data_IF_164412308632
#
_entry.id   IF_164412308632
#
_cell.length_a   1.000
_cell.length_b   1.000
_cell.length_c   1.000
_cell.angle_alpha   90.00
_cell.angle_beta   90.00
_cell.angle_gamma   90.00
#
_symmetry.space_group_name_H-M   'P 1'
#
loop_
_entity.id
_entity.type
_entity.pdbx_description
1 polymer ?
#
# COMPACT_ATOMS: atom_id res chain seq x y z
N UNK A 1 -42.63 -7.16 -27.95
CA UNK A 1 -42.68 -6.53 -26.80
C UNK A 1 -40.62 -7.03 -26.20
N UNK A 2 -40.16 -6.34 -26.29
CA UNK A 2 -38.85 -6.97 -25.91
C UNK A 2 -39.07 -6.41 -24.43
N UNK A 3 -38.82 -6.86 -23.08
CA UNK A 3 -38.91 -6.67 -21.57
C UNK A 3 -38.07 -5.75 -21.39
N UNK A 4 -37.77 -4.45 -20.80
CA UNK A 4 -37.22 -3.90 -20.22
C UNK A 4 -35.69 -4.52 -19.65
N UNK A 5 -34.84 -4.02 -20.43
CA UNK A 5 -33.32 -4.45 -19.65
C UNK A 5 -33.06 -4.19 -18.24
N UNK A 6 -32.73 -5.46 -17.35
CA UNK A 6 -33.03 -4.75 -15.70
C UNK A 6 -32.27 -3.95 -15.71
N UNK A 7 -32.15 -2.77 -14.72
CA UNK A 7 -31.43 -1.75 -14.39
C UNK A 7 -29.88 -2.27 -13.73
N UNK A 8 -29.08 -1.81 -14.37
CA UNK A 8 -27.69 -2.18 -13.54
C UNK A 8 -27.82 -2.47 -12.10
N UNK A 9 -27.19 -3.07 -11.23
CA UNK A 9 -26.86 -3.60 -10.00
C UNK A 9 -26.13 -2.56 -9.61
N UNK A 10 -26.29 -1.72 -8.31
CA UNK A 10 -24.93 -1.06 -7.90
C UNK A 10 -23.54 -1.77 -7.49
N UNK A 11 -23.54 -2.90 -8.00
CA UNK A 11 -22.02 -3.77 -7.78
C UNK A 11 -21.63 -3.96 -9.74
N UNK A 12 -22.74 -3.04 -10.73
CA UNK A 12 -22.35 -3.17 -11.90
C UNK A 12 -21.80 -1.54 -12.30
N UNK A 13 -22.73 -0.52 -11.67
CA UNK A 13 -21.94 0.59 -11.87
C UNK A 13 -20.60 0.89 -11.52
N UNK A 14 -19.70 1.61 -12.79
CA UNK A 14 -18.12 1.54 -12.13
C UNK A 14 -18.43 3.12 -11.61
N UNK A 15 -17.86 3.65 -10.36
CA UNK A 15 -18.16 4.49 -9.47
C UNK A 15 -16.95 5.35 -9.95
N UNK A 16 -16.71 6.38 -9.48
CA UNK A 16 -15.74 7.33 -9.80
C UNK A 16 -14.69 7.23 -8.90
N UNK A 17 -13.19 6.86 -9.40
CA UNK A 17 -12.11 6.91 -8.91
C UNK A 17 -12.20 8.02 -7.66
N UNK A 18 -12.15 7.37 -6.02
CA UNK A 18 -11.80 8.70 -5.22
C UNK A 18 -10.30 9.02 -4.88
N UNK A 19 -9.61 8.19 -5.08
CA UNK A 19 -7.63 8.01 -4.68
C UNK A 19 -6.65 7.57 -6.07
N UNK A 20 -5.80 8.47 -6.05
CA UNK A 20 -4.56 8.42 -7.21
C UNK A 20 -3.54 7.94 -6.54
N UNK A 21 -2.77 6.99 -6.36
CA UNK A 21 -1.53 6.28 -6.07
C UNK A 21 -0.65 6.92 -6.76
N UNK A 22 0.57 8.11 -6.86
CA UNK A 22 1.18 8.48 -8.06
C UNK A 22 2.79 7.80 -7.18
N UNK A 23 2.97 6.64 -7.93
CA UNK A 23 4.31 6.21 -7.84
C UNK A 23 5.57 6.49 -8.94
N UNK A 24 6.05 8.06 -8.37
CA UNK A 24 6.41 8.64 -8.96
C UNK A 24 8.16 8.34 -9.31
N UNK A 25 8.75 7.69 -8.39
CA UNK A 25 9.82 6.94 -8.85
C UNK A 25 9.66 5.75 -7.99
N UNK A 26 11.16 4.63 -8.58
CA UNK A 26 11.58 4.04 -7.49
C UNK A 26 12.77 3.41 -6.90
N UNK A 27 13.32 4.95 -7.34
CA UNK A 27 14.19 5.62 -6.39
C UNK A 27 13.63 5.53 -4.82
N UNK A 28 15.15 4.91 -3.69
CA UNK A 28 14.69 4.95 -2.75
C UNK A 28 15.94 4.42 -1.72
N UNK A 29 16.30 5.53 -1.05
CA UNK A 29 17.57 5.64 0.03
C UNK A 29 17.31 3.93 0.88
N UNK A 30 15.92 3.66 1.13
CA UNK A 30 15.93 2.66 1.95
C UNK A 30 15.67 1.68 1.04
N UNK A 31 16.02 -0.26 1.62
CA UNK A 31 15.56 -1.07 0.74
C UNK A 31 14.87 -2.48 2.08
N UNK A 32 14.11 -1.47 2.61
CA UNK A 32 12.76 -2.19 3.57
C UNK A 32 12.92 -3.77 2.66
N UNK A 33 12.60 -5.01 3.50
CA UNK A 33 12.52 -6.33 3.25
C UNK A 33 10.88 -6.35 2.69
N UNK A 34 9.69 -5.17 3.66
CA UNK A 34 8.55 -5.42 3.01
C UNK A 34 8.12 -4.24 2.36
N UNK A 35 9.02 -3.89 1.64
CA UNK A 35 8.91 -2.80 0.15
C UNK A 35 7.32 -3.38 -1.03
N UNK A 36 6.13 -2.28 -0.73
CA UNK A 36 5.19 -2.59 -1.78
C UNK A 36 5.59 -1.78 -3.43
N UNK A 37 6.60 -1.67 -3.42
CA UNK A 37 7.07 -1.42 -4.92
C UNK A 37 7.32 -3.00 -5.64
N UNK A 38 7.11 -3.08 -6.70
CA UNK A 38 7.44 -4.55 -7.18
C UNK A 38 8.65 -5.05 -7.46
N UNK A 39 9.13 -6.73 -7.92
CA UNK A 39 10.43 -6.93 -7.47
C UNK A 39 11.45 -6.50 -8.82
N UNK A 40 10.75 -5.99 -9.89
CA UNK A 40 11.59 -5.04 -10.48
C UNK A 40 11.27 -3.37 -11.06
N UNK A 41 12.22 -3.10 -10.54
CA UNK A 41 12.28 -1.55 -10.29
C UNK A 41 12.61 -1.39 -11.81
N UNK A 42 11.86 -0.04 -11.94
CA UNK A 42 12.20 1.18 -12.72
C UNK A 42 13.05 1.59 -12.80
N UNK A 43 14.15 1.57 -13.77
CA UNK A 43 15.32 2.92 -13.71
C UNK A 43 14.59 4.50 -13.88
N UNK A 44 15.52 5.20 -13.75
CA UNK A 44 15.14 6.64 -13.32
C UNK A 44 14.61 7.09 -15.28
N UNK A 45 15.57 6.05 -16.24
CA UNK A 45 15.49 6.37 -17.98
C UNK A 45 13.95 6.10 -18.38
N UNK A 46 13.13 5.38 -17.51
CA UNK A 46 11.89 4.57 -17.82
C UNK A 46 11.24 5.68 -16.94
N UNK A 47 11.33 6.70 -16.23
CA UNK A 47 10.44 7.46 -15.25
C UNK A 47 9.53 8.44 -16.40
N UNK A 48 8.12 8.52 -15.86
CA UNK A 48 7.32 9.79 -16.37
C UNK A 48 8.03 11.13 -16.64
N UNK A 49 8.32 11.90 -17.31
CA UNK A 49 8.35 13.38 -17.29
C UNK A 49 7.20 14.55 -16.38
N UNK A 50 7.45 15.23 -16.28
CA UNK A 50 6.99 16.40 -15.55
C UNK A 50 5.98 16.84 -16.41
N UNK A 51 5.66 17.16 -17.53
CA UNK A 51 4.71 17.78 -18.07
C UNK A 51 3.08 16.19 -18.17
N UNK A 52 3.57 15.10 -17.98
CA UNK A 52 3.14 13.84 -18.26
C UNK A 52 2.13 13.53 -16.83
N UNK A 53 3.20 13.94 -15.98
CA UNK A 53 2.67 13.72 -14.62
C UNK A 53 1.75 15.12 -14.66
N UNK A 54 1.56 15.95 -14.72
CA UNK A 54 0.80 16.90 -14.56
C UNK A 54 -0.15 16.91 -15.59
N UNK A 55 -0.46 16.47 -17.00
CA UNK A 55 -1.33 15.78 -17.55
C UNK A 55 -2.12 14.94 -16.65
N UNK A 56 -1.41 13.78 -15.84
CA UNK A 56 -2.14 12.58 -15.31
C UNK A 56 -2.91 13.09 -13.97
N UNK A 57 -2.71 14.14 -13.92
CA UNK A 57 -2.92 14.71 -12.32
C UNK A 57 -4.57 15.83 -12.80
N UNK A 58 -4.32 15.98 -13.79
CA UNK A 58 -5.11 16.94 -14.30
C UNK A 58 -6.40 16.02 -14.96
N UNK A 59 -6.36 14.95 -15.83
CA UNK A 59 -7.02 13.84 -15.76
C UNK A 59 -7.97 12.99 -14.69
N UNK A 60 -7.38 13.36 -13.61
CA UNK A 60 -7.71 12.88 -12.44
C UNK A 60 -8.63 13.55 -11.89
N UNK A 61 -8.20 14.74 -11.91
CA UNK A 61 -8.74 15.71 -11.34
C UNK A 61 -10.42 15.98 -12.29
N UNK A 62 -10.44 15.84 -13.19
CA UNK A 62 -11.43 15.48 -14.11
C UNK A 62 -12.42 14.67 -13.75
N UNK A 63 -11.67 13.32 -13.60
CA UNK A 63 -12.56 12.05 -12.91
C UNK A 63 -13.17 11.95 -11.83
N UNK A 64 -12.91 13.41 -10.59
CA UNK A 64 -13.49 13.07 -9.26
C UNK A 64 -12.49 12.48 -8.21
N UNK A 65 -11.23 12.63 -8.54
CA UNK A 65 -10.25 12.27 -7.83
C UNK A 65 -10.15 13.44 -6.91
N UNK A 66 -10.06 12.98 -5.59
CA UNK A 66 -9.94 13.80 -4.32
C UNK A 66 -9.04 13.94 -3.80
N UNK A 67 -7.76 12.79 -3.86
CA UNK A 67 -6.63 12.43 -2.87
C UNK A 67 -5.33 11.67 -3.78
N UNK A 68 -4.36 12.31 -4.26
CA UNK A 68 -3.19 12.33 -4.48
C UNK A 68 -1.86 11.65 -3.33
N UNK A 69 -1.94 10.37 -3.46
CA UNK A 69 -0.84 10.00 -2.62
C UNK A 69 0.90 9.80 -3.43
N UNK A 70 1.15 11.10 -3.30
CA UNK A 70 2.53 11.12 -3.77
C UNK A 70 3.69 10.21 -3.49
N UNK A 71 4.12 9.09 -4.04
CA UNK A 71 4.84 8.32 -3.43
C UNK A 71 5.34 7.40 -4.32
N UNK A 72 5.63 5.81 -3.86
CA UNK A 72 6.60 5.61 -5.04
C UNK A 72 8.27 4.65 -4.33
N UNK A 73 9.03 5.31 -4.41
CA UNK A 73 10.63 4.46 -3.68
C UNK A 73 10.56 5.63 -2.50
N UNK A 74 11.00 6.56 -2.89
CA UNK A 74 10.98 8.00 -2.44
C UNK A 74 10.91 9.41 -3.26
N UNK A 75 9.56 9.61 -3.18
CA UNK A 75 9.06 10.93 -4.02
C UNK A 75 9.95 12.40 -3.96
N UNK A 76 10.53 12.24 -2.99
CA UNK A 76 11.32 13.76 -2.67
C UNK A 76 13.03 13.10 -3.96
N UNK A 77 13.22 12.03 -4.08
CA UNK A 77 14.27 11.85 -4.80
C UNK A 77 14.19 12.61 -6.16
N UNK A 78 12.70 12.83 -6.93
CA UNK A 78 12.58 13.78 -8.19
C UNK A 78 12.65 14.92 -7.86
N UNK A 79 13.51 15.68 -8.76
CA UNK A 79 13.76 17.15 -8.85
C UNK A 79 12.49 18.12 -8.92
N UNK A 80 11.34 17.30 -9.72
CA UNK A 80 10.23 18.20 -9.89
C UNK A 80 9.19 17.38 -9.18
N UNK A 81 9.58 17.44 -7.87
CA UNK A 81 7.80 16.69 -7.15
C UNK A 81 7.61 18.36 -6.35
N UNK A 82 7.95 19.35 -6.46
CA UNK A 82 7.54 20.66 -6.00
C UNK A 82 6.72 21.40 -7.10
N UNK A 83 7.06 21.15 -8.00
CA UNK A 83 6.13 21.47 -8.99
C UNK A 83 4.85 20.59 -9.46
N UNK A 84 4.92 18.88 -9.56
CA UNK A 84 4.32 18.24 -9.09
C UNK A 84 2.79 18.81 -7.78
N UNK A 85 3.70 18.58 -6.88
CA UNK A 85 2.97 19.05 -5.52
C UNK A 85 2.08 20.40 -6.06
N UNK A 86 2.78 21.56 -6.36
CA UNK A 86 1.93 22.88 -6.66
C UNK A 86 0.85 22.02 -7.86
N UNK A 87 0.94 21.47 -9.01
CA UNK A 87 -0.55 21.03 -9.80
C UNK A 87 -1.36 20.41 -9.33
N UNK A 88 -1.22 19.78 -7.60
CA UNK A 88 -2.17 18.96 -7.05
C UNK A 88 -3.20 20.38 -6.23
N UNK A 89 -2.43 21.30 -5.66
CA UNK A 89 -2.78 22.55 -5.15
C UNK A 89 -3.65 23.37 -6.20
N UNK A 90 -3.24 23.40 -7.11
CA UNK A 90 -3.68 24.55 -8.31
C UNK A 90 -5.22 23.85 -8.82
N UNK A 91 -5.65 22.35 -8.67
CA UNK A 91 -6.78 21.05 -9.04
C UNK A 91 -7.63 21.36 -8.05
N UNK A 92 -7.07 21.43 -7.19
CA UNK A 92 -7.53 21.55 -5.52
C UNK A 92 -7.99 20.17 -5.60
N UNK A 93 -6.63 18.76 -5.12
CA UNK A 93 -6.90 17.29 -5.18
C UNK A 93 -5.55 17.65 -3.18
N UNK A 94 -6.56 16.94 -2.22
CA UNK A 94 -5.82 16.63 -1.47
C UNK A 94 -4.46 15.87 -1.36
N UNK A 95 -3.16 16.63 -1.62
CA UNK A 95 -1.71 16.20 -1.48
C UNK A 95 -1.42 15.50 -0.40
N UNK A 96 -1.06 14.01 -0.23
CA UNK A 96 -0.41 13.52 0.87
C UNK A 96 1.18 12.64 0.42
N UNK A 97 2.20 13.45 0.97
CA UNK A 97 3.22 12.45 0.57
C UNK A 97 3.56 11.89 1.30
N UNK A 98 4.00 10.61 0.94
CA UNK A 98 4.31 9.08 1.48
C UNK A 98 5.92 9.43 1.61
N UNK A 99 6.34 9.64 2.40
CA UNK A 99 8.12 9.64 2.50
C UNK A 99 8.90 8.60 3.24
N UNK A 100 10.15 8.28 3.80
CA UNK A 100 11.12 7.88 4.32
C UNK A 100 11.63 9.25 5.05
N UNK A 101 11.58 10.22 4.83
CA UNK A 101 11.89 11.70 5.39
C UNK A 101 13.34 11.28 5.78
N UNK A 102 14.52 10.57 4.99
CA UNK A 102 15.59 10.54 4.53
C UNK A 102 16.27 10.96 3.09
N UNK A 103 17.45 11.20 2.84
CA UNK A 103 17.94 12.10 1.82
C UNK A 103 17.55 13.54 1.55
N UNK A 104 16.95 13.86 0.73
CA UNK A 104 16.82 14.77 0.01
C UNK A 104 15.11 15.27 0.58
N UNK A 105 14.91 14.75 1.34
CA UNK A 105 13.51 14.92 2.04
C UNK A 105 13.02 16.43 3.27
N UNK A 106 13.97 16.28 3.90
CA UNK A 106 14.12 17.54 4.84
C UNK A 106 14.46 18.95 3.60
N UNK A 107 15.47 18.75 3.18
CA UNK A 107 15.93 19.90 2.23
C UNK A 107 14.70 20.59 1.46
N UNK A 108 13.52 19.63 1.16
CA UNK A 108 12.29 20.08 0.09
C UNK A 108 11.76 20.33 0.78
N UNK A 109 10.69 20.17 1.64
CA UNK A 109 10.07 20.16 2.75
C UNK A 109 9.63 21.30 2.71
N UNK A 110 10.14 22.38 3.12
CA UNK A 110 9.64 24.42 3.06
C UNK A 110 8.96 24.11 1.57
N UNK A 111 9.29 23.97 0.97
CA UNK A 111 9.29 24.45 -0.73
C UNK A 111 7.43 23.63 -1.20
N UNK A 112 7.99 22.48 -0.24
CA UNK A 112 6.55 21.81 -0.78
C UNK A 112 5.45 22.26 0.04
N UNK A 113 5.88 22.80 1.33
CA UNK A 113 4.72 23.42 1.70
C UNK A 113 4.40 24.60 1.20
N UNK A 114 5.16 25.31 0.44
CA UNK A 114 4.77 26.65 -0.18
C UNK A 114 4.15 26.27 -1.03
N UNK A 115 4.16 24.48 -2.14
CA UNK A 115 3.77 24.41 -3.20
C UNK A 115 2.13 23.73 -2.58
N UNK A 116 1.90 23.99 -1.66
CA UNK A 116 0.85 23.64 -0.86
C UNK A 116 0.40 22.11 -0.81
N UNK A 117 1.46 21.88 -0.34
CA UNK A 117 1.20 20.27 0.37
C UNK A 117 0.21 20.45 1.47
N UNK A 118 -0.47 19.59 1.41
CA UNK A 118 -1.64 19.46 2.76
C UNK A 118 -1.17 18.18 3.74
N UNK A 119 -0.59 16.85 3.18
CA UNK A 119 -0.19 16.09 4.69
C UNK A 119 1.08 15.56 4.27
N UNK A 120 1.44 15.02 5.33
CA UNK A 120 2.46 13.73 5.31
C UNK A 120 2.45 12.72 6.04
N UNK A 121 2.76 11.55 5.27
CA UNK A 121 2.40 9.82 5.92
C UNK A 121 4.50 10.07 5.92
N UNK A 122 5.22 9.81 7.11
CA UNK A 122 6.55 9.62 7.08
C UNK A 122 6.15 7.84 7.65
N UNK A 123 7.23 6.90 6.91
CA UNK A 123 7.60 5.89 7.25
C UNK A 123 8.41 5.43 8.42
N UNK A 124 8.08 4.44 8.95
CA UNK A 124 8.99 4.86 10.35
C UNK A 124 9.33 3.34 10.71
N UNK A 125 10.50 2.71 10.44
CA UNK A 125 10.68 1.18 11.04
C UNK A 125 11.08 0.57 11.83
N UNK A 126 11.42 1.58 13.33
CA UNK A 126 11.80 0.76 14.27
C UNK A 126 11.89 2.20 15.20
N UNK A 127 11.49 2.05 16.44
CA UNK A 127 11.57 2.81 17.31
C UNK A 127 13.13 3.34 18.10
N UNK A 128 13.71 1.89 18.41
CA UNK A 128 15.08 1.49 18.26
C UNK A 128 16.02 1.76 17.11
N UNK A 129 16.75 2.50 17.49
CA UNK A 129 17.82 2.87 15.59
C UNK A 129 17.90 1.90 15.39
N UNK A 130 18.86 1.27 15.84
CA UNK A 130 19.47 -0.09 15.20
C UNK A 130 18.46 -1.27 14.72
N UNK A 131 17.43 -1.55 15.28
CA UNK A 131 16.58 -2.14 14.61
C UNK A 131 16.02 -1.73 13.67
N UNK A 132 15.89 0.06 13.14
CA UNK A 132 15.16 0.88 12.66
C UNK A 132 16.03 0.70 11.37
N UNK A 133 18.01 0.69 11.70
CA UNK A 133 18.56 0.79 10.24
C UNK A 133 19.00 -0.40 9.74
N UNK A 134 18.52 -1.91 10.85
CA UNK A 134 18.91 -2.90 10.12
C UNK A 134 17.03 -3.39 9.14
N UNK A 135 16.46 -2.87 9.76
CA UNK A 135 15.18 -2.90 9.17
C UNK A 135 14.54 -2.37 7.72
N UNK A 136 15.20 -0.70 7.93
CA UNK A 136 15.48 -0.07 6.80
C UNK A 136 16.53 0.18 5.86
N UNK A 137 17.70 -1.15 5.92
CA UNK A 137 18.81 -0.91 5.33
C UNK A 137 19.62 0.25 5.28
N UNK A 138 19.42 1.12 5.98
CA UNK A 138 20.32 2.75 6.01
C UNK A 138 20.42 2.74 7.05
N UNK A 139 22.14 3.04 7.28
CA UNK A 139 22.58 3.64 8.52
C UNK A 139 22.31 5.10 8.70
N UNK A 140 22.28 5.82 10.24
CA UNK A 140 22.09 7.05 10.53
C UNK A 140 20.52 8.00 10.10
N UNK A 141 19.34 6.86 9.60
CA UNK A 141 18.00 7.14 8.72
C UNK A 141 17.56 7.92 10.66
N UNK A 142 17.55 7.21 11.80
CA UNK A 142 16.45 7.64 12.43
C UNK A 142 16.56 9.10 12.79
N UNK A 143 17.81 9.97 12.87
CA UNK A 143 17.99 11.44 13.01
C UNK A 143 17.29 11.73 12.00
N UNK A 144 17.91 11.71 10.71
CA UNK A 144 17.12 12.32 10.02
C UNK A 144 15.50 12.41 9.75
N UNK A 145 15.14 11.19 10.15
CA UNK A 145 13.45 11.53 10.74
C UNK A 145 13.01 12.26 11.33
N UNK A 146 13.16 12.10 12.27
CA UNK A 146 13.53 12.57 13.79
C UNK A 146 13.22 14.57 13.35
N UNK A 147 14.19 14.55 12.65
CA UNK A 147 14.46 16.37 12.18
C UNK A 147 13.51 16.58 11.31
N UNK A 148 13.21 15.65 10.32
CA UNK A 148 11.78 15.49 9.34
C UNK A 148 10.63 15.96 9.79
N UNK A 149 10.61 14.91 10.92
CA UNK A 149 9.35 14.62 11.62
C UNK A 149 8.77 15.89 12.65
N UNK A 150 9.77 16.72 13.05
CA UNK A 150 10.01 17.72 13.86
C UNK A 150 9.38 18.85 13.12
N UNK A 151 10.25 19.01 11.89
CA UNK A 151 9.62 20.09 10.95
C UNK A 151 8.68 20.48 9.91
N UNK A 152 7.91 18.98 9.85
CA UNK A 152 6.26 18.90 9.51
C UNK A 152 5.83 19.37 10.70
N UNK A 153 5.75 19.40 11.73
CA UNK A 153 4.99 19.73 13.02
C UNK A 153 5.13 21.10 13.18
N UNK A 154 6.34 21.68 13.09
CA UNK A 154 6.52 23.03 12.79
C UNK A 154 6.11 24.05 11.92
N UNK A 155 5.83 23.74 10.15
CA UNK A 155 4.94 23.99 9.43
C UNK A 155 3.08 24.01 9.89
N UNK A 156 3.27 23.08 10.98
CA UNK A 156 1.82 23.36 10.80
C UNK A 156 1.21 22.22 10.10
N UNK A 157 1.97 21.34 9.02
CA UNK A 157 1.50 19.97 8.55
C UNK A 157 0.68 18.99 9.15
N UNK A 158 -0.56 18.45 8.56
CA UNK A 158 -0.78 17.32 9.61
C UNK A 158 0.32 16.24 9.39
N UNK A 159 0.65 15.29 10.47
CA UNK A 159 1.38 13.88 10.10
C UNK A 159 0.89 12.86 10.64
N UNK A 160 1.12 12.23 9.59
CA UNK A 160 0.63 10.41 10.27
C UNK A 160 1.81 9.92 10.02
N UNK A 161 2.25 9.00 11.03
CA UNK A 161 3.20 8.12 11.27
C UNK A 161 2.66 6.56 10.76
N UNK A 162 3.29 6.07 9.64
CA UNK A 162 2.96 4.64 9.26
C UNK A 162 3.88 3.91 9.65
N UNK A 163 3.52 2.89 10.14
CA UNK A 163 4.56 1.50 11.16
C UNK A 163 4.28 0.32 10.19
N UNK A 164 5.10 -0.16 9.49
CA UNK A 164 4.86 -1.97 8.64
C UNK A 164 5.05 -2.82 9.88
N UNK A 165 4.69 -3.37 10.39
CA UNK A 165 4.65 -4.06 11.70
C UNK A 165 4.67 -5.65 11.15
N UNK A 166 5.70 -6.49 12.04
CA UNK A 166 6.37 -7.28 11.53
C UNK A 166 6.81 -8.23 12.80
N UNK A 167 7.59 -9.76 12.79
CA UNK A 167 8.10 -10.42 14.05
C UNK A 167 9.13 -9.37 14.14
N UNK A 168 9.96 -8.57 13.80
CA UNK A 168 11.03 -7.79 14.12
C UNK A 168 10.89 -6.54 14.36
N UNK A 169 9.70 -6.00 14.68
CA UNK A 169 9.49 -4.90 14.80
C UNK A 169 8.14 -4.79 16.09
N UNK A 170 6.84 -5.88 16.06
CA UNK A 170 6.38 -5.98 17.25
C UNK A 170 5.89 -6.10 18.37
N UNK A 171 6.89 -5.93 19.06
CA UNK A 171 7.57 -5.43 20.53
C UNK A 171 7.82 -4.18 20.51
N UNK A 172 8.08 -3.19 19.67
CA UNK A 172 7.83 -2.02 20.05
C UNK A 172 6.60 -1.19 19.40
N UNK A 173 5.44 -2.02 18.97
CA UNK A 173 3.96 -1.12 19.34
C UNK A 173 3.87 -0.20 20.60
N UNK A 174 4.07 0.06 21.17
CA UNK A 174 4.24 0.63 22.51
C UNK A 174 5.02 1.73 22.10
N UNK A 175 6.13 1.71 22.21
CA UNK A 175 7.10 2.86 21.64
C UNK A 175 6.68 3.17 20.25
N UNK A 176 5.84 3.05 19.33
CA UNK A 176 5.51 3.43 18.30
C UNK A 176 4.29 4.96 18.33
N UNK A 177 3.67 4.37 19.36
CA UNK A 177 2.34 4.87 19.93
C UNK A 177 3.18 6.28 20.73
N UNK A 178 4.10 5.88 21.60
CA UNK A 178 4.64 6.86 22.08
C UNK A 178 5.54 8.12 21.55
N UNK A 179 6.12 7.70 20.38
CA UNK A 179 6.87 8.51 19.36
C UNK A 179 5.60 9.07 18.63
N UNK A 180 4.71 9.20 18.30
CA UNK A 180 3.14 9.37 17.36
C UNK A 180 2.85 10.34 18.78
N UNK A 181 2.48 10.15 19.52
CA UNK A 181 2.25 11.52 20.49
C UNK A 181 3.25 11.94 21.04
N UNK A 182 4.80 12.10 20.77
CA UNK A 182 5.90 12.92 21.03
C UNK A 182 6.30 13.77 19.88
N UNK A 183 5.92 13.47 18.55
CA UNK A 183 6.06 14.22 17.53
C UNK A 183 4.86 14.55 17.12
N UNK A 184 3.64 15.02 18.19
CA UNK A 184 2.63 15.14 17.84
C UNK A 184 1.63 15.06 16.50
N UNK A 185 2.23 13.80 16.32
CA UNK A 185 1.50 13.17 14.84
C UNK A 185 -0.16 13.01 15.38
N UNK A 186 -1.24 13.45 14.11
CA UNK A 186 -2.69 13.71 14.18
C UNK A 186 -3.05 11.77 14.25
N UNK A 187 -2.22 10.70 12.95
CA UNK A 187 -2.36 9.84 13.07
C UNK A 187 -1.13 8.65 13.39
N UNK A 188 -1.34 7.22 14.25
CA UNK A 188 -0.51 6.28 13.37
C UNK A 188 -1.03 5.65 12.97
N UNK A 189 -0.60 4.77 12.05
CA UNK A 189 -1.01 3.75 11.07
C UNK A 189 0.08 2.41 11.77
N UNK A 190 -0.63 1.50 12.42
CA UNK A 190 0.23 0.10 12.93
C UNK A 190 -0.68 -1.14 12.11
N UNK A 191 0.29 -1.23 10.08
CA UNK A 191 0.18 -1.68 9.38
C UNK A 191 0.96 -2.79 9.20
N UNK A 192 0.36 -3.67 9.96
CA UNK A 192 0.86 -5.46 9.76
C UNK A 192 0.87 -6.04 8.19
N UNK A 193 2.04 -6.43 7.96
CA UNK A 193 2.74 -6.56 6.72
C UNK A 193 1.55 -7.05 5.97
N UNK A 194 1.82 -6.95 4.48
CA UNK A 194 0.53 -8.03 3.76
C UNK A 194 1.55 -8.09 3.03
N UNK A 195 1.52 -9.99 2.39
CA UNK A 195 2.55 -10.78 2.02
C UNK A 195 2.48 -10.73 0.48
N UNK A 196 3.01 -9.69 -0.27
CA UNK A 196 3.17 -9.86 -1.57
C UNK A 196 4.83 -8.97 -1.78
N UNK A 197 5.23 -9.32 -3.44
CA UNK A 197 6.57 -8.82 -3.78
C UNK A 197 7.47 -9.00 -2.66
N UNK A 198 8.50 -7.95 -2.10
CA UNK A 198 9.14 -8.13 -1.65
C UNK A 198 8.42 -8.75 0.06
N UNK A 199 7.52 -8.80 0.83
CA UNK A 199 7.16 -8.69 1.52
C UNK A 199 7.29 -10.43 1.37
N UNK A 200 6.68 -10.88 0.37
CA UNK A 200 6.59 -12.53 0.36
C UNK A 200 7.47 -13.43 0.14
N UNK A 201 8.67 -12.68 -0.73
CA UNK A 201 10.12 -13.29 -0.88
C UNK A 201 10.37 -13.11 1.00
N UNK A 202 10.30 -12.08 1.66
CA UNK A 202 10.91 -12.38 2.92
C UNK A 202 9.65 -12.72 4.20
N UNK A 203 8.83 -13.46 3.81
CA UNK A 203 7.49 -13.83 4.46
C UNK A 203 8.05 -14.81 5.70
N UNK A 204 8.99 -15.71 5.80
CA UNK A 204 9.35 -16.82 6.95
C UNK A 204 10.09 -15.70 7.74
N UNK A 205 10.86 -14.41 7.28
CA UNK A 205 11.81 -13.98 8.08
C UNK A 205 10.76 -12.49 9.14
N UNK A 206 9.71 -12.35 8.14
CA UNK A 206 8.70 -11.23 8.47
C UNK A 206 7.38 -12.00 9.52
N UNK A 207 7.01 -12.92 9.46
CA UNK A 207 5.95 -13.65 9.75
C UNK A 207 5.91 -13.41 11.44
N UNK A 208 5.08 -12.63 12.49
CA UNK A 208 5.07 -13.04 13.72
C UNK A 208 4.25 -13.96 14.39
N UNK A 209 4.05 -14.59 15.13
CA UNK A 209 3.34 -15.32 15.41
C UNK A 209 1.85 -15.38 16.30
N UNK A 210 1.03 -15.71 16.64
CA UNK A 210 -0.52 -15.53 16.84
C UNK A 210 -0.94 -14.71 18.52
N UNK A 211 -0.04 -15.19 19.22
CA UNK A 211 0.66 -14.44 20.55
C UNK A 211 0.76 -12.97 20.07
N UNK A 212 1.91 -12.68 19.61
CA UNK A 212 2.16 -11.43 18.87
C UNK A 212 1.28 -10.51 19.00
N UNK A 213 0.60 -11.19 17.29
CA UNK A 213 -0.13 -10.09 17.04
C UNK A 213 -1.54 -9.99 17.81
N UNK A 214 -1.90 -10.88 18.50
CA UNK A 214 -3.10 -10.31 19.62
C UNK A 214 -2.59 -9.51 20.68
N UNK A 215 -1.22 -9.38 21.11
CA UNK A 215 -1.23 -8.25 22.53
C UNK A 215 -0.59 -7.02 21.56
N UNK A 216 -0.53 -7.26 19.89
CA UNK A 216 -0.32 -5.81 19.61
C UNK A 216 -1.65 -5.27 19.25
N UNK A 217 -2.38 -6.05 18.80
CA UNK A 217 -3.98 -5.66 19.08
C UNK A 217 -4.48 -4.81 20.22
N UNK A 218 -4.27 -5.86 21.35
CA UNK A 218 -4.82 -5.12 22.90
C UNK A 218 -4.18 -4.28 23.26
N UNK A 219 -2.78 -3.99 22.68
CA UNK A 219 -1.74 -2.58 22.99
C UNK A 219 -2.50 -1.61 22.34
N UNK A 220 -2.94 -1.74 21.22
CA UNK A 220 -3.38 -0.55 20.03
C UNK A 220 -5.07 -0.60 20.76
N UNK A 221 -6.12 -1.47 21.19
CA UNK A 221 -7.40 -1.20 21.34
C UNK A 221 -7.06 -0.49 22.67
N UNK A 222 -6.31 -0.69 23.92
CA UNK A 222 -6.27 0.38 25.05
C UNK A 222 -5.48 1.34 24.74
N UNK A 223 -4.73 1.95 23.68
CA UNK A 223 -3.99 3.07 23.08
C UNK A 223 -5.27 3.86 22.75
N UNK A 224 -5.96 3.33 21.50
CA UNK A 224 -7.48 4.24 21.32
C UNK A 224 -8.52 4.63 22.10
N UNK A 225 -8.68 4.07 23.43
CA UNK A 225 -9.69 4.73 24.15
C UNK A 225 -8.24 5.51 24.89
N UNK A 226 -7.18 5.13 25.30
CA UNK A 226 -6.62 6.50 26.10
C UNK A 226 -6.30 7.51 25.47
N UNK A 227 -6.00 8.05 24.27
CA UNK A 227 -5.59 9.04 23.56
C UNK A 227 -6.70 9.42 22.39
N UNK A 228 -8.36 8.98 22.74
CA UNK A 228 -9.01 9.52 21.90
C UNK A 228 -9.46 10.67 22.09
N UNK A 229 -9.76 11.48 20.94
CA UNK A 229 -9.31 12.80 20.65
C UNK A 229 -8.01 13.38 20.49
N UNK A 230 -6.71 12.93 21.01
CA UNK A 230 -5.37 13.20 20.73
C UNK A 230 -4.86 12.77 19.68
N UNK A 231 -4.80 11.27 19.29
CA UNK A 231 -4.11 10.55 18.09
C UNK A 231 -4.98 9.30 18.07
N UNK A 232 -5.51 9.40 16.60
CA UNK A 232 -6.19 8.69 15.92
C UNK A 232 -5.14 7.48 15.52
N UNK A 233 -5.41 5.77 15.72
CA UNK A 233 -4.78 4.98 15.40
C UNK A 233 -5.49 4.05 14.38
N UNK A 234 -4.86 3.68 13.51
CA UNK A 234 -5.32 2.68 12.66
C UNK A 234 -4.51 1.38 12.93
N UNK A 235 -5.30 0.31 12.86
CA UNK A 235 -5.10 -1.14 12.78
C UNK A 235 -5.50 -1.88 11.80
N UNK A 236 -4.26 -2.27 10.98
CA UNK A 236 -4.54 -3.21 9.81
C UNK A 236 -3.89 -4.30 10.39
N UNK A 237 -4.90 -5.60 10.76
CA UNK A 237 -4.71 -6.84 11.25
C UNK A 237 -3.99 -7.82 10.07
N UNK A 238 -3.25 -8.41 10.37
CA UNK A 238 -2.32 -9.21 9.05
C UNK A 238 -3.82 -10.45 8.65
N UNK A 239 -3.39 -10.61 7.31
CA UNK A 239 -4.68 -10.99 6.96
C UNK A 239 -4.38 -12.98 7.03
N UNK A 240 -3.37 -13.31 7.18
CA UNK A 240 -3.06 -14.78 7.86
C UNK A 240 -3.88 -15.13 9.32
N UNK A 241 -4.47 -14.09 10.00
CA UNK A 241 -5.01 -14.15 11.47
C UNK A 241 -6.04 -13.87 10.88
N UNK A 242 -6.87 -13.30 9.93
CA UNK A 242 -8.14 -12.46 10.04
C UNK A 242 -9.15 -13.75 10.13
N UNK A 243 -10.40 -13.57 10.21
CA UNK A 243 -11.87 -14.55 9.93
C UNK A 243 -12.35 -14.46 8.54
N UNK A 244 -12.11 -12.97 8.14
CA UNK A 244 -12.59 -12.64 6.64
C UNK A 244 -11.42 -11.13 6.00
N UNK A 245 -11.36 -11.77 4.67
CA UNK A 245 -10.56 -10.58 4.22
C UNK A 245 -11.01 -9.53 3.98
N UNK A 246 -9.96 -8.06 3.69
CA UNK A 246 -10.55 -6.71 3.59
C UNK A 246 -10.70 -6.95 2.23
N UNK A 247 -11.23 -6.00 1.94
CA UNK A 247 -11.58 -4.98 0.35
C UNK A 247 -10.46 -4.77 -0.05
N UNK A 248 -10.23 -5.36 -1.36
CA UNK A 248 -8.80 -5.40 -2.18
C UNK A 248 -8.87 -3.70 -2.74
N UNK A 249 -8.30 -2.46 -1.79
CA UNK A 249 -8.13 -1.40 -2.61
C UNK A 249 -9.45 -0.72 -1.89
N UNK A 250 -10.84 -1.41 -1.68
CA UNK A 250 -12.28 -1.01 -1.06
C UNK A 250 -12.92 -1.24 -2.79
N UNK A 251 -12.66 -2.63 -3.16
CA UNK A 251 -12.96 -3.18 -4.15
C UNK A 251 -12.08 -2.97 -5.17
N UNK A 252 -11.52 -4.16 -5.93
CA UNK A 252 -10.97 -4.25 -7.38
C UNK A 252 -11.24 -3.05 -8.21
N UNK A 253 -10.45 -2.24 -8.74
CA UNK A 253 -10.87 -0.98 -9.95
C UNK A 253 -12.35 -0.31 -9.71
N UNK A 254 -12.31 0.08 -8.12
CA UNK A 254 -13.59 0.58 -7.49
C UNK A 254 -13.68 2.22 -6.79
N UNK A 255 -12.18 2.53 -6.11
CA UNK A 255 -12.08 3.26 -5.47
C UNK A 255 -10.86 4.23 -5.50
N UNK A 256 -9.56 3.29 -6.29
CA UNK A 256 -8.58 3.77 -5.89
C UNK A 256 -7.65 3.28 -7.59
N UNK A 257 -6.71 3.88 -8.17
CA UNK A 257 -6.02 3.66 -8.99
C UNK A 257 -4.49 3.99 -8.27
N UNK A 258 -3.79 3.16 -9.31
CA UNK A 258 -2.11 3.20 -8.69
C UNK A 258 -1.89 3.76 -10.17
N UNK A 259 -0.66 4.87 -10.56
CA UNK A 259 -0.06 4.96 -11.74
C UNK A 259 1.42 4.96 -11.39
N UNK A 260 2.18 3.95 -12.31
CA UNK A 260 3.46 3.60 -12.17
C UNK A 260 4.56 4.81 -12.35
N UNK A 261 6.27 4.65 -11.91
CA UNK A 261 6.82 5.56 -12.94
C UNK A 261 7.05 5.59 -14.48
N UNK A 262 6.66 4.36 -14.65
CA UNK A 262 6.24 4.14 -16.88
C UNK A 262 5.40 4.55 -17.01
N UNK A 263 4.40 5.21 -15.97
CA UNK A 263 2.80 5.28 -16.92
C UNK A 263 2.05 4.25 -16.74
N UNK A 264 2.28 2.99 -16.28
CA UNK A 264 1.30 1.84 -16.13
C UNK A 264 0.22 2.34 -15.07
N UNK A 265 -0.96 2.00 -15.23
CA UNK A 265 -2.15 2.12 -14.50
C UNK A 265 -2.22 0.95 -13.97
N UNK A 266 -2.86 0.71 -12.65
CA UNK A 266 -3.14 -0.05 -11.55
C UNK A 266 -3.80 -0.49 -11.25
N UNK A 267 -5.28 -1.54 -10.88
CA UNK A 267 -6.30 -1.21 -9.54
C UNK A 267 -5.75 -1.37 -8.32
N UNK A 268 -4.61 -1.62 -8.16
CA UNK A 268 -4.09 -2.01 -7.18
C UNK A 268 -2.35 -1.98 -7.25
N UNK A 269 -1.31 -1.62 -6.28
CA UNK A 269 -0.20 -1.60 -6.97
C UNK A 269 0.42 -3.11 -6.97
N UNK A 270 0.44 -4.15 -6.04
CA UNK A 270 0.47 -5.28 -5.94
C UNK A 270 -0.17 -6.37 -7.54
N UNK A 271 -1.14 -5.53 -8.64
CA UNK A 271 -1.79 -6.26 -9.07
C UNK A 271 -1.08 -6.73 -10.49
N UNK A 272 -0.03 -6.16 -10.78
CA UNK A 272 1.21 -6.89 -11.71
C UNK A 272 1.50 -8.27 -11.09
N UNK A 273 1.56 -8.62 -10.11
CA UNK A 273 1.78 -10.01 -9.81
C UNK A 273 1.14 -11.04 -10.23
N UNK A 274 -0.08 -10.49 -11.16
CA UNK A 274 -1.56 -11.35 -11.29
C UNK A 274 -1.10 -11.74 -12.95
N UNK A 275 -0.61 -12.83 -13.58
CA UNK A 275 -0.08 -13.39 -14.66
C UNK A 275 -1.22 -13.07 -15.72
N UNK A 276 -1.27 -12.45 -17.08
CA UNK A 276 -2.26 -12.25 -17.80
C UNK A 276 -3.11 -11.53 -17.65
N UNK A 277 -2.82 -10.17 -16.98
CA UNK A 277 -3.96 -8.92 -17.24
C UNK A 277 -2.97 -7.99 -17.55
N UNK A 278 -3.89 -7.73 -18.60
CA UNK A 278 -3.58 -6.37 -19.39
C UNK A 278 -3.75 -4.93 -19.83
N UNK A 279 -2.28 -4.61 -18.60
CA UNK A 279 -2.53 -2.98 -18.25
C UNK A 279 -2.18 -2.08 -19.47
N UNK A 280 -2.72 -0.96 -19.74
CA UNK A 280 -2.57 0.19 -20.22
C UNK A 280 -1.63 1.45 -19.61
N UNK A 281 -1.31 2.43 -20.71
CA UNK A 281 -0.68 3.07 -20.29
C UNK A 281 -1.25 4.27 -20.55
N UNK A 282 -0.37 5.39 -19.29
CA UNK A 282 -1.14 7.08 -19.83
C UNK A 282 -0.42 7.52 -21.12
N UNK A 283 0.74 6.79 -22.04
CA UNK A 283 1.23 7.35 -23.11
C UNK A 283 0.31 7.29 -24.22
N UNK A 284 -0.54 5.87 -24.16
CA UNK A 284 -1.37 5.72 -25.42
C UNK A 284 -2.87 5.82 -24.83
N UNK A 285 -2.95 5.81 -23.47
CA UNK A 285 -4.70 6.27 -23.25
C UNK A 285 -4.72 7.28 -22.63
N UNK A 286 -6.01 8.04 -22.28
CA UNK A 286 -6.50 8.85 -21.10
C UNK A 286 -6.93 7.80 -19.68
N UNK A 287 -6.69 8.25 -18.43
CA UNK A 287 -7.21 7.88 -17.09
C UNK A 287 -8.81 7.61 -17.38
N UNK A 288 -9.42 8.52 -18.28
CA UNK A 288 -10.47 8.06 -17.99
C UNK A 288 -10.92 6.66 -18.64
N UNK A 289 -10.53 6.29 -20.29
CA UNK A 289 -10.49 5.45 -20.70
C UNK A 289 -9.83 3.92 -20.45
N UNK A 290 -8.52 4.02 -19.54
CA UNK A 290 -8.12 3.06 -18.44
C UNK A 290 -8.89 2.93 -17.58
N UNK A 291 -9.32 3.40 -16.50
CA UNK A 291 -10.35 3.27 -15.92
C UNK A 291 -11.81 2.85 -16.12
N UNK A 292 -12.70 3.05 -17.29
CA UNK A 292 -13.55 2.69 -17.33
C UNK A 292 -13.42 1.46 -18.41
N UNK A 293 -12.91 1.28 -19.54
CA UNK A 293 -12.28 0.12 -20.13
C UNK A 293 -10.97 -0.60 -20.25
N UNK A 294 -10.08 -0.42 -19.36
CA UNK A 294 -9.17 -1.28 -19.43
C UNK A 294 -9.33 -3.08 -18.94
N UNK A 295 -9.19 -3.90 -19.48
CA UNK A 295 -8.99 -5.08 -19.01
C UNK A 295 -8.47 -5.46 -17.76
N UNK A 296 -7.51 -4.84 -17.59
CA UNK A 296 -7.13 -5.38 -15.62
C UNK A 296 -8.47 -4.56 -14.86
N UNK A 297 -8.44 -3.40 -14.86
CA UNK A 297 -9.82 -2.89 -14.91
C UNK A 297 -10.89 -3.59 -14.00
N UNK A 298 -11.19 -3.90 -15.55
CA UNK A 298 -12.33 -5.19 -15.81
C UNK A 298 -12.57 -6.23 -14.88
N UNK A 299 -11.22 -6.91 -14.70
CA UNK A 299 -11.33 -8.73 -14.42
C UNK A 299 -11.95 -8.99 -13.06
N UNK A 300 -11.27 -8.02 -12.21
CA UNK A 300 -12.13 -8.52 -10.91
C UNK A 300 -13.23 -7.04 -10.35
N UNK A 301 -13.98 -6.54 -11.10
CA UNK A 301 -14.81 -4.97 -11.26
C UNK A 301 -16.31 -6.03 -10.91
N UNK A 302 -16.86 -5.55 -9.75
CA UNK A 302 -18.06 -6.21 -9.19
C UNK A 302 -17.82 -7.14 -8.69
N UNK A 303 -19.13 -8.54 -9.00
CA UNK A 303 -19.63 -9.40 -8.21
C UNK A 303 -19.25 -10.71 -9.50
N UNK A 304 -19.54 -10.62 -10.35
CA UNK A 304 -20.47 -11.31 -11.83
C UNK A 304 -19.06 -12.60 -12.08
N UNK A 305 -17.59 -11.86 -11.88
CA UNK A 305 -16.51 -13.22 -11.69
C UNK A 305 -16.28 -13.72 -10.51
N UNK A 306 -16.90 -13.61 -9.44
CA UNK A 306 -17.00 -14.79 -8.18
C UNK A 306 -17.25 -15.90 -8.57
N UNK A 307 -16.41 -17.27 -7.99
CA UNK A 307 -16.86 -18.34 -7.45
C UNK A 307 -17.24 -18.82 -6.34
N UNK A 308 -17.70 -19.80 -6.11
CA UNK A 308 -18.55 -20.11 -4.80
C UNK A 308 -17.41 -20.76 -4.37
N UNK A 309 -17.26 -19.74 -2.86
CA UNK A 309 -18.64 -19.97 -1.76
C UNK A 309 -19.16 -18.25 -1.87
N UNK A 310 -18.02 -17.43 -3.08
CA UNK A 310 -18.23 -15.91 -2.26
C UNK A 310 -19.15 -15.52 -3.29
N UNK A 311 -19.87 -16.31 -4.68
CA UNK A 311 -20.48 -15.84 -5.72
C UNK A 311 -21.95 -16.11 -5.03
N UNK A 312 -22.37 -16.40 -3.74
CA UNK A 312 -23.70 -16.78 -3.04
C UNK A 312 -23.71 -15.97 -1.32
N UNK A 313 -22.44 -15.46 -1.18
CA UNK A 313 -21.74 -14.89 0.26
C UNK A 313 -22.77 -14.02 0.40
N UNK A 314 -23.35 -14.06 1.62
CA UNK A 314 -23.89 -11.97 1.92
C UNK A 314 -22.86 -11.03 2.17
N UNK A 315 -21.58 -11.07 2.21
CA UNK A 315 -20.38 -10.74 2.38
C UNK A 315 -19.68 -10.17 1.15
N UNK A 316 -19.90 -10.61 -0.27
CA UNK A 316 -19.75 -10.07 -1.38
C UNK A 316 -19.19 -9.05 -1.75
N UNK A 317 -20.43 -8.17 -1.20
CA UNK A 317 -20.30 -6.69 -1.59
C UNK A 317 -19.79 -5.69 -0.30
N UNK A 318 -18.83 -6.56 0.60
CA UNK A 318 -18.44 -6.08 1.86
C UNK A 318 -16.81 -5.95 1.47
N UNK A 319 -16.62 -7.81 1.20
CA UNK A 319 -14.86 -7.67 0.76
C UNK A 319 -14.46 -7.94 -0.08
N UNK A 320 -15.68 -7.83 -1.05
CA UNK A 320 -15.25 -8.28 -2.74
C UNK A 320 -14.46 -9.15 -3.23
N UNK A 321 -14.37 -10.17 -2.47
CA UNK A 321 -13.62 -11.70 -2.60
C UNK A 321 -11.85 -11.52 -1.69
N UNK A 322 -12.09 -10.42 -1.20
CA UNK A 322 -10.70 -10.34 -0.92
C UNK A 322 -9.50 -9.74 -1.77
N UNK A 323 -8.43 -9.82 -1.31
CA UNK A 323 -7.31 -9.86 -1.89
C UNK A 323 -6.88 -11.20 -3.05
N UNK A 324 -6.81 -10.64 -4.26
CA UNK A 324 -6.85 -11.13 -5.50
C UNK A 324 -5.11 -11.65 -5.82
N UNK A 325 -4.63 -10.77 -5.46
CA UNK A 325 -2.83 -11.36 -5.70
C UNK A 325 -2.36 -12.50 -4.29
N UNK A 326 -2.96 -12.32 -3.17
CA UNK A 326 -3.04 -13.12 -1.89
C UNK A 326 -3.73 -14.56 -2.54
N UNK A 327 -5.14 -14.42 -3.17
CA UNK A 327 -5.53 -15.68 -3.44
C UNK A 327 -5.24 -16.23 -4.50
N UNK A 328 -4.38 -15.70 -5.68
CA UNK A 328 -2.81 -16.59 -6.82
C UNK A 328 -1.91 -16.92 -5.99
N UNK A 329 -0.99 -16.40 -4.92
CA UNK A 329 -0.14 -16.83 -4.21
C UNK A 329 -0.33 -18.03 -3.87
N UNK A 330 -1.29 -18.05 -2.78
CA UNK A 330 -1.61 -19.07 -2.06
C UNK A 330 -2.93 -20.29 -2.76
N UNK A 331 -3.07 -20.20 -3.92
CA UNK A 331 -4.38 -20.86 -4.23
C UNK A 331 -3.92 -21.44 -6.13
N UNK A 332 -2.99 -20.07 -6.48
CA UNK A 332 -2.63 -20.37 -8.26
C UNK A 332 -3.36 -20.22 -8.65
N UNK A 333 -4.46 -19.48 -8.12
CA UNK A 333 -5.91 -18.47 -9.15
C UNK A 333 -6.45 -17.52 -8.39
N UNK A 334 -5.93 -16.35 -8.71
CA UNK A 334 -6.45 -15.24 -8.52
C UNK A 334 -8.00 -14.57 -8.30
N UNK A 335 -8.69 -15.71 -9.37
CA UNK A 335 -10.17 -15.99 -9.19
C UNK A 335 -10.77 -16.73 -8.32
N UNK A 336 -9.93 -17.44 -7.23
CA UNK A 336 -10.17 -18.61 -6.47
C UNK A 336 -10.66 -17.20 -4.82
N UNK A 337 -11.66 -18.38 -4.14
CA UNK A 337 -11.46 -17.78 -2.60
C UNK A 337 -10.27 -17.05 -1.71
N UNK A 338 -10.21 -15.81 -1.53
CA UNK A 338 -8.92 -15.51 -0.79
C UNK A 338 -8.97 -16.49 0.44
N UNK A 339 -8.06 -16.98 0.74
CA UNK A 339 -7.43 -17.60 2.19
C UNK A 339 -7.69 -17.14 3.63
N UNK A 340 -7.87 -16.14 3.78
CA UNK A 340 -8.19 -14.92 4.81
C UNK A 340 -9.27 -15.20 5.00
N UNK A 341 -9.87 -15.30 4.01
CA UNK A 341 -11.68 -15.98 4.17
C UNK A 341 -11.75 -17.43 5.14
N UNK A 342 -12.24 -17.61 6.60
CA UNK A 342 -13.18 -18.64 6.66
C UNK A 342 -13.64 -19.73 6.17
N UNK A 343 -14.25 -19.17 4.69
CA UNK A 343 -14.86 -19.91 3.87
C UNK A 343 -14.18 -20.57 2.79
N UNK A 344 -13.01 -20.20 2.52
CA UNK A 344 -12.33 -20.76 1.81
C UNK A 344 -11.86 -22.01 2.21
N UNK A 345 -11.72 -23.02 1.33
CA UNK A 345 -10.82 -24.53 1.87
C UNK A 345 -9.45 -24.33 2.23
N UNK A 346 -9.10 -23.47 1.87
CA UNK A 346 -7.47 -23.22 2.46
C UNK A 346 -7.10 -22.61 3.44
N UNK A 347 -8.07 -22.09 4.06
CA UNK A 347 -8.00 -21.40 5.47
C UNK A 347 -7.06 -21.90 6.37
N UNK A 348 -7.22 -23.19 6.39
CA UNK A 348 -6.82 -23.62 7.67
C UNK A 348 -5.32 -23.93 7.22
N UNK A 349 -4.73 -24.08 6.15
CA UNK A 349 -3.48 -24.63 5.59
C UNK A 349 -3.01 -23.22 5.16
N UNK A 350 -3.60 -21.86 5.31
CA UNK A 350 -3.15 -20.58 5.29
C UNK A 350 -2.00 -20.78 6.76
N UNK A 351 -3.04 -20.82 7.56
CA UNK A 351 -3.01 -20.64 9.16
C UNK A 351 -2.12 -21.29 9.35
N UNK A 352 -2.10 -22.68 9.39
CA UNK A 352 -1.05 -23.78 9.52
C UNK A 352 0.37 -23.21 8.97
N UNK A 353 0.86 -22.62 7.55
CA UNK A 353 1.73 -22.35 7.48
C UNK A 353 2.05 -21.15 7.89
N UNK A 354 1.61 -20.30 8.63
CA UNK A 354 1.62 -18.79 9.29
C UNK A 354 2.29 -19.46 10.44
N UNK A 355 1.64 -20.15 11.23
CA UNK A 355 2.31 -20.84 12.31
C UNK A 355 3.77 -21.27 12.23
N UNK A 356 3.66 -22.39 11.21
CA UNK A 356 5.49 -23.28 10.53
C UNK A 356 6.10 -21.82 10.98
N UNK A 357 6.32 -21.08 9.76
CA UNK A 357 7.06 -20.11 9.56
C UNK A 357 7.43 -19.08 10.77
N UNK A 358 6.13 -18.71 11.52
CA UNK A 358 6.38 -18.21 12.92
C UNK A 358 7.25 -18.68 13.87
N UNK A 359 7.26 -20.23 14.07
CA UNK A 359 7.94 -21.15 14.95
C UNK A 359 9.05 -21.23 14.39
N UNK A 360 9.71 -21.14 13.35
CA UNK A 360 11.15 -21.31 12.43
C UNK A 360 12.36 -20.47 13.23
N UNK A 361 13.43 -20.34 13.39
CA UNK A 361 14.24 -19.00 13.21
C UNK A 361 14.23 -18.53 11.93
N UNK A 362 14.03 -17.12 12.14
CA UNK A 362 13.87 -16.23 10.79
C UNK A 362 15.26 -16.38 10.64
N UNK A 363 14.85 -16.21 8.99
CA UNK A 363 16.10 -15.71 8.04
C UNK A 363 16.32 -14.52 8.20
N UNK A 364 17.74 -14.67 6.99
CA UNK A 364 18.15 -13.05 7.40
C UNK A 364 17.18 -12.38 5.56
N UNK A 365 17.22 -10.87 5.89
CA UNK A 365 16.59 -10.45 4.98
C UNK A 365 16.88 -10.17 3.90
N UNK A 366 15.68 -10.75 2.70
CA UNK A 366 16.43 -10.40 1.24
C UNK A 366 15.87 -9.13 1.17
N UNK A 367 16.98 -7.43 0.58
CA UNK A 367 16.94 -6.50 0.85
C UNK A 367 16.11 -6.05 -0.61
N UNK A 368 15.45 -5.15 -0.49
CA UNK A 368 15.11 -4.28 -2.07
C UNK A 368 15.99 -3.97 -2.44
N UNK A 369 16.50 -4.26 -3.85
CA UNK A 369 17.63 -3.29 -4.39
C UNK A 369 17.18 -3.32 -5.90
N UNK A 370 17.41 -2.30 -6.75
CA UNK A 370 17.44 -2.32 -8.18
C UNK A 370 19.10 -3.28 -8.72
N UNK A 371 18.21 -3.93 -9.65
CA UNK A 371 19.02 -5.05 -10.21
C UNK A 371 19.51 -6.27 -9.87
N UNK A 372 19.18 -6.83 -8.90
CA UNK A 372 18.90 -7.92 -8.28
C UNK A 372 17.83 -8.69 -9.00
N UNK A 373 18.49 -9.49 -9.32
CA UNK A 373 16.90 -10.53 -9.97
C UNK A 373 16.91 -11.86 -8.56
N UNK A 374 16.05 -11.01 -7.76
CA UNK A 374 14.92 -12.03 -7.16
C UNK A 374 13.90 -12.50 -8.03
N UNK A 375 14.62 -14.02 -8.33
CA UNK A 375 13.26 -14.94 -9.13
C UNK A 375 11.81 -14.44 -8.13
N UNK A 376 11.02 -14.41 -8.94
CA UNK A 376 9.13 -14.21 -8.54
C UNK A 376 9.01 -15.31 -7.70
N UNK A 377 8.85 -15.50 -6.30
CA UNK A 377 8.72 -16.71 -5.60
C UNK A 377 7.51 -17.42 -5.99
N UNK A 378 6.24 -16.45 -6.62
CA UNK A 378 5.37 -17.23 -7.65
C UNK A 378 5.47 -17.90 -8.66
N UNK A 379 6.39 -17.96 -9.36
CA UNK A 379 7.01 -19.05 -10.46
C UNK A 379 7.24 -20.32 -9.68
N UNK A 380 7.87 -20.73 -8.43
CA UNK A 380 8.78 -21.36 -8.30
C UNK A 380 8.22 -22.54 -7.01
N UNK A 381 7.10 -21.27 -5.85
CA UNK A 381 6.51 -22.21 -4.81
C UNK A 381 5.16 -22.77 -5.36
N UNK A 382 4.72 -23.73 -5.17
CA UNK A 382 3.29 -24.54 -5.53
C UNK A 382 2.89 -23.81 -4.43
N UNK A 383 1.18 -23.40 -5.47
CA UNK A 383 0.36 -23.60 -4.22
C UNK A 383 -0.01 -24.47 -2.98
N UNK A 384 -0.79 -23.57 -2.11
CA UNK A 384 -1.06 -23.86 -0.30
C UNK A 384 -1.85 -25.37 -1.06
#
# INVERSE_FOLDING_TARGET
>A
MNAPTPAPSPADVIPAPVGLLAELTHRCPLRCPYCSNPLELDRRSAELDTQTWLRVLTEAAGLGVLHVHLSGGEPTARNDIVEITAKCAELGLYSNLITSGVGGALVKLDALYDAGLDHVQLSVQGVDAQNAEKIGGLKNAQPQKMQFAARVTELGLPLTLNSVIHRGNIHEVPGFIDLAVKLGAKRLEVAHTQYYGWAYVNRAALMPDKAQVDESIRIVEAARERLKGQLVIDLVVPDYYAKYPKACAGGWGRKLMNVTPQGKVLPCHAAETIPGLEFWYVGDHSLGDIWTKSPAFAAYRGTSWMKEPCRSCDRREKDWGGCRCQALALTGDAANTDPACSLSPLHAKMRDLAKEEAAENPPDYIYRSIGTNVQNPLSEKAPL
#
